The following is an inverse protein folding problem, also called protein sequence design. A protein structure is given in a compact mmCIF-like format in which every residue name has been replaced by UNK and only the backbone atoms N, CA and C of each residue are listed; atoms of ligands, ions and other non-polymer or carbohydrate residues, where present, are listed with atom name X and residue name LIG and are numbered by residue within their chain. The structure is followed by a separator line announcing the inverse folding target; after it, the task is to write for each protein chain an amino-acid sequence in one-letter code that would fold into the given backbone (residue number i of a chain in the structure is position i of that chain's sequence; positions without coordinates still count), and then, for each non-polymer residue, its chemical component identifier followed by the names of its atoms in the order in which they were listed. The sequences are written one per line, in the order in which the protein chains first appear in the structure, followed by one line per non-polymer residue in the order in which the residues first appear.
data_IF_132034124379
#
_entry.id   IF_132034124379
#
_cell.length_a   1.000
_cell.length_b   1.000
_cell.length_c   1.000
_cell.angle_alpha   90.00
_cell.angle_beta   90.00
_cell.angle_gamma   90.00
#
_symmetry.space_group_name_H-M   'P 1'
#
loop_
_entity.id
_entity.type
_entity.pdbx_description
1 polymer ?
#
# COMPACT_ATOMS: atom_id res chain seq x y z
N UNK A 1 -38.80 29.04 -32.99
CA UNK A 1 -37.64 28.58 -33.39
C UNK A 1 -36.45 28.66 -32.59
N UNK A 2 -36.45 27.35 -31.39
CA UNK A 2 -35.20 27.48 -30.51
C UNK A 2 -34.85 25.70 -30.59
N UNK A 3 -33.38 25.63 -31.28
CA UNK A 3 -32.98 24.40 -31.89
C UNK A 3 -32.91 23.75 -30.85
N UNK A 4 -33.23 22.44 -30.16
CA UNK A 4 -33.31 21.01 -29.37
C UNK A 4 -31.97 20.98 -29.26
N UNK A 5 -31.46 21.34 -27.64
CA UNK A 5 -30.74 20.54 -27.09
C UNK A 5 -30.43 19.12 -27.06
N UNK A 6 -29.81 18.75 -27.76
CA UNK A 6 -29.92 17.06 -28.02
C UNK A 6 -28.99 16.82 -27.06
N UNK A 7 -29.42 16.91 -25.73
CA UNK A 7 -29.08 16.14 -24.30
C UNK A 7 -29.05 14.56 -24.88
N UNK A 8 -27.13 14.47 -24.78
CA UNK A 8 -27.23 13.07 -24.84
C UNK A 8 -27.32 12.26 -23.73
N UNK A 9 -28.79 11.46 -23.69
CA UNK A 9 -29.29 10.95 -22.78
C UNK A 9 -28.83 9.68 -22.42
N UNK A 10 -27.89 9.40 -21.20
CA UNK A 10 -27.37 8.03 -21.40
C UNK A 10 -28.15 7.46 -21.37
N UNK A 11 -28.22 5.63 -22.25
CA UNK A 11 -29.08 4.96 -21.69
C UNK A 11 -29.33 4.56 -20.12
N UNK A 12 -30.18 3.93 -19.69
CA UNK A 12 -29.92 3.83 -18.19
C UNK A 12 -29.24 2.57 -18.17
N UNK A 13 -29.11 1.35 -19.16
CA UNK A 13 -28.87 -0.20 -19.38
C UNK A 13 -27.09 0.55 -18.53
N UNK A 14 -26.39 1.39 -19.35
CA UNK A 14 -25.16 1.63 -18.94
C UNK A 14 -24.70 2.38 -17.67
N UNK A 15 -25.67 3.28 -16.86
CA UNK A 15 -25.43 3.85 -15.58
C UNK A 15 -25.47 3.01 -14.82
N UNK A 16 -26.68 1.61 -14.87
CA UNK A 16 -26.42 0.58 -13.74
C UNK A 16 -25.14 -0.28 -13.97
N UNK A 17 -24.96 -0.64 -15.51
CA UNK A 17 -23.67 -1.69 -15.37
C UNK A 17 -22.26 -1.06 -15.08
N UNK A 18 -22.51 0.23 -15.49
CA UNK A 18 -20.92 1.15 -14.71
C UNK A 18 -21.39 1.01 -13.22
N UNK A 19 -22.42 1.29 -12.59
CA UNK A 19 -22.28 1.45 -11.00
C UNK A 19 -22.02 -0.09 -10.26
N UNK A 20 -22.85 -0.88 -10.76
CA UNK A 20 -22.33 -2.19 -10.27
C UNK A 20 -21.14 -2.81 -10.59
N UNK A 21 -20.59 -2.57 -11.74
CA UNK A 21 -18.99 -2.33 -11.85
C UNK A 21 -18.23 -1.74 -10.78
N UNK A 22 -18.26 -0.63 -10.56
CA UNK A 22 -17.67 0.20 -9.59
C UNK A 22 -17.85 -0.37 -8.39
N UNK A 23 -19.05 -1.16 -7.69
CA UNK A 23 -19.34 -1.51 -6.53
C UNK A 23 -18.45 -2.84 -6.63
N UNK A 24 -18.54 -3.25 -7.68
CA UNK A 24 -17.68 -4.57 -7.45
C UNK A 24 -16.27 -4.65 -7.31
N UNK A 25 -15.74 -3.35 -8.23
CA UNK A 25 -14.30 -2.76 -7.94
C UNK A 25 -13.63 -2.37 -6.47
N UNK A 26 -15.22 -1.56 -5.90
CA UNK A 26 -15.61 -1.40 -4.71
C UNK A 26 -14.68 -1.67 -3.74
N UNK A 27 -16.00 -3.22 -3.95
CA UNK A 27 -15.93 -4.47 -2.60
C UNK A 27 -14.39 -4.99 -2.96
N UNK A 28 -13.27 -5.03 -4.34
CA UNK A 28 -12.51 -5.42 -4.05
C UNK A 28 -11.04 -4.35 -4.23
N UNK A 29 -11.38 -3.33 -3.44
CA UNK A 29 -10.55 -2.19 -3.03
C UNK A 29 -9.31 -2.57 -2.26
N UNK A 30 -9.78 -3.07 -1.32
CA UNK A 30 -9.14 -3.67 -0.18
C UNK A 30 -7.46 -4.60 -0.02
N UNK A 31 -8.05 -5.47 -1.29
CA UNK A 31 -7.13 -6.07 -2.41
C UNK A 31 -6.57 -5.72 -3.18
N UNK A 32 -6.62 -4.44 -3.52
CA UNK A 32 -5.52 -3.44 -4.98
C UNK A 32 -4.44 -2.89 -4.43
N UNK A 33 -3.43 -2.96 -5.06
CA UNK A 33 -2.66 -2.59 -5.01
C UNK A 33 -2.65 -0.76 -6.70
N UNK A 34 -2.68 -0.21 -5.79
CA UNK A 34 -2.94 1.05 -6.43
C UNK A 34 -2.49 2.32 -6.79
N UNK A 35 -2.40 2.63 -8.32
CA UNK A 35 -1.56 3.43 -8.74
C UNK A 35 -1.90 4.81 -7.96
N UNK A 36 -1.14 6.05 -7.85
CA UNK A 36 -0.45 6.98 -7.27
C UNK A 36 -1.84 7.55 -7.60
N UNK A 37 -3.01 8.46 -7.43
CA UNK A 37 -4.23 9.19 -8.00
C UNK A 37 -2.93 10.21 -9.43
N UNK A 38 -3.49 10.03 -10.36
CA UNK A 38 -3.04 11.14 -11.32
C UNK A 38 -3.27 12.72 -11.07
N UNK A 39 -4.24 13.07 -10.17
CA UNK A 39 -4.69 14.39 -10.12
C UNK A 39 -3.56 15.15 -9.12
N UNK A 40 -2.97 13.85 -8.09
CA UNK A 40 -1.88 13.72 -6.86
C UNK A 40 -0.80 14.61 -7.41
N UNK A 41 -0.11 13.86 -8.17
CA UNK A 41 0.96 12.88 -8.46
C UNK A 41 1.53 14.44 -8.81
N UNK A 42 1.55 15.35 -9.16
CA UNK A 42 1.72 17.10 -9.85
C UNK A 42 1.86 17.94 -7.83
N UNK A 43 1.35 17.47 -6.92
CA UNK A 43 1.07 18.20 -5.53
C UNK A 43 2.25 17.37 -4.97
N UNK A 44 1.68 16.04 -4.44
CA UNK A 44 2.37 14.97 -4.26
C UNK A 44 3.73 14.32 -4.26
N UNK A 45 4.21 14.17 -5.44
CA UNK A 45 5.04 12.95 -6.44
C UNK A 45 6.27 13.97 -6.29
N UNK A 46 6.51 14.94 -5.62
CA UNK A 46 7.80 16.02 -5.59
C UNK A 46 8.20 15.69 -7.52
N UNK A 47 10.04 16.77 -7.14
CA UNK A 47 10.24 16.96 -8.45
C UNK A 47 10.59 15.29 -9.02
N UNK A 48 10.73 15.45 -9.95
CA UNK A 48 10.68 14.09 -10.92
C UNK A 48 9.85 12.64 -10.32
N UNK A 49 8.54 12.97 -9.88
CA UNK A 49 7.95 11.51 -9.29
C UNK A 49 8.12 11.39 -7.78
N UNK A 50 9.81 11.97 -7.24
CA UNK A 50 10.31 11.47 -6.33
C UNK A 50 9.48 10.96 -5.43
N UNK A 51 8.40 10.70 -5.02
CA UNK A 51 7.45 10.26 -3.87
C UNK A 51 7.03 9.00 -4.63
N UNK A 52 6.99 8.50 -6.00
CA UNK A 52 5.95 7.60 -6.38
C UNK A 52 7.21 6.80 -7.41
N UNK A 53 7.99 7.00 -7.96
CA UNK A 53 8.76 6.21 -8.91
C UNK A 53 10.09 5.62 -7.93
N UNK A 54 10.37 4.59 -7.89
CA UNK A 54 11.72 3.85 -7.32
C UNK A 54 12.80 4.50 -7.68
N UNK A 55 13.63 4.50 -7.35
CA UNK A 55 15.07 4.40 -7.42
C UNK A 55 16.18 3.86 -7.89
N UNK A 56 15.62 2.72 -7.00
CA UNK A 56 16.81 1.86 -7.13
C UNK A 56 15.85 0.16 -7.76
N UNK A 57 14.68 0.01 -6.96
CA UNK A 57 14.35 -1.32 -7.21
C UNK A 57 12.72 -1.06 -7.47
N UNK A 58 12.26 -1.46 -9.11
CA UNK A 58 11.22 -1.94 -9.26
C UNK A 58 10.67 -3.10 -8.53
N UNK A 59 9.61 -3.04 -7.84
CA UNK A 59 8.58 -4.37 -6.94
C UNK A 59 6.98 -4.11 -7.76
N UNK A 60 7.07 -5.32 -8.46
CA UNK A 60 5.77 -5.39 -9.01
C UNK A 60 5.80 -5.00 -10.55
N UNK A 61 4.55 -4.87 -11.40
CA UNK A 61 4.44 -4.63 -12.96
C UNK A 61 4.54 -2.57 -13.23
N UNK A 62 4.20 -1.86 -12.23
CA UNK A 62 3.77 -0.54 -12.54
C UNK A 62 5.29 0.33 -12.76
N UNK A 63 6.50 -0.34 -12.21
CA UNK A 63 7.73 0.57 -13.07
C UNK A 63 8.74 -0.58 -13.01
N UNK A 64 8.05 -1.72 -13.35
CA UNK A 64 8.92 -3.14 -14.52
C UNK A 64 9.66 -3.00 -15.63
N UNK A 65 11.00 -2.82 -15.86
CA UNK A 65 11.50 -2.67 -16.90
C UNK A 65 11.83 -1.17 -16.94
N UNK A 66 11.49 -0.73 -16.59
CA UNK A 66 12.05 1.40 -16.21
C UNK A 66 13.44 1.22 -16.84
N UNK A 67 14.33 1.81 -17.88
CA UNK A 67 15.73 1.93 -17.89
C UNK A 67 16.46 2.37 -17.00
N UNK A 68 16.20 2.62 -16.06
CA UNK A 68 17.23 3.41 -14.38
C UNK A 68 16.89 2.14 -13.51
N UNK A 69 16.14 1.09 -13.11
CA UNK A 69 15.98 0.46 -12.83
C UNK A 69 16.80 -1.01 -13.02
N UNK A 70 17.11 -1.32 -14.52
CA UNK A 70 17.40 -2.78 -14.94
C UNK A 70 18.79 -3.17 -14.04
N UNK A 71 19.59 -2.79 -14.08
CA UNK A 71 20.62 -2.91 -13.08
C UNK A 71 20.33 -3.49 -11.72
N UNK A 72 19.37 -3.45 -11.16
CA UNK A 72 18.83 -3.89 -10.09
C UNK A 72 17.81 -5.16 -10.57
N UNK A 73 17.16 -5.89 -11.25
CA UNK A 73 16.65 -6.99 -12.20
C UNK A 73 17.70 -8.02 -12.17
N UNK A 74 18.68 -7.98 -12.38
CA UNK A 74 20.13 -8.91 -12.45
C UNK A 74 20.37 -9.09 -11.13
N UNK A 75 20.09 -8.13 -10.31
CA UNK A 75 20.35 -8.53 -8.99
C UNK A 75 19.66 -9.43 -8.07
N UNK A 76 17.80 -9.49 -8.58
CA UNK A 76 17.15 -10.28 -8.29
C UNK A 76 17.37 -11.92 -8.76
N UNK A 77 17.59 -12.08 -10.09
CA UNK A 77 18.24 -13.04 -10.62
C UNK A 77 19.00 -13.85 -9.24
N UNK A 78 20.41 -13.39 -8.75
CA UNK A 78 21.01 -13.52 -8.37
C UNK A 78 20.59 -13.63 -6.49
N UNK A 79 19.75 -13.02 -6.36
CA UNK A 79 18.69 -13.07 -4.79
C UNK A 79 18.02 -14.56 -4.94
N UNK A 80 17.16 -14.36 -5.96
CA UNK A 80 16.34 -15.71 -6.14
C UNK A 80 17.07 -17.18 -6.32
N UNK A 81 18.53 -17.01 -6.69
CA UNK A 81 19.13 -18.08 -6.83
C UNK A 81 19.88 -18.54 -5.43
N UNK A 82 20.30 -17.30 -4.75
CA UNK A 82 21.16 -17.70 -3.01
C UNK A 82 20.03 -18.08 -2.60
N UNK A 83 18.33 -17.23 -2.40
CA UNK A 83 17.48 -17.96 -1.35
C UNK A 83 17.58 -19.54 -1.85
N UNK A 84 16.77 -19.68 -2.79
CA UNK A 84 16.84 -21.34 -3.37
C UNK A 84 17.71 -22.21 -2.55
N UNK A 85 19.16 -21.87 -2.99
CA UNK A 85 19.82 -22.54 -2.26
C UNK A 85 20.23 -23.00 -1.06
N UNK A 86 20.20 -21.22 -0.59
CA UNK A 86 20.34 -21.83 0.79
C UNK A 86 18.80 -22.29 1.99
N UNK A 87 17.70 -22.35 1.50
CA UNK A 87 16.91 -23.22 1.97
C UNK A 87 16.80 -24.46 1.28
N UNK A 88 17.42 -24.79 0.23
CA UNK A 88 17.68 -26.40 -0.10
C UNK A 88 17.04 -26.82 -0.84
N UNK A 89 16.58 -25.81 -2.01
CA UNK A 89 15.09 -26.04 -2.93
C UNK A 89 15.66 -26.04 -4.14
N UNK A 90 15.18 -26.32 -4.99
CA UNK A 90 15.46 -26.30 -6.22
C UNK A 90 14.36 -24.75 -6.88
N UNK A 91 15.11 -24.17 -8.20
CA UNK A 91 14.30 -23.03 -8.23
C UNK A 91 12.75 -23.01 -9.01
N UNK A 92 13.07 -24.29 -9.34
CA UNK A 92 11.92 -25.04 -9.86
C UNK A 92 10.39 -25.35 -9.00
N UNK A 93 10.89 -25.44 -7.44
CA UNK A 93 10.04 -25.93 -6.81
C UNK A 93 10.02 -24.68 -6.29
N UNK A 94 10.50 -23.70 -5.45
CA UNK A 94 9.97 -22.46 -5.25
C UNK A 94 9.39 -21.31 -6.29
N UNK A 95 9.59 -21.42 -7.40
CA UNK A 95 9.01 -21.12 -8.55
C UNK A 95 7.23 -21.27 -8.61
N UNK A 96 7.44 -23.24 -8.84
CA UNK A 96 5.94 -23.78 -8.94
C UNK A 96 5.22 -23.14 -7.41
N UNK A 97 5.66 -22.88 -6.52
CA UNK A 97 4.68 -21.78 -4.83
C UNK A 97 4.07 -20.79 -5.54
N UNK A 98 5.07 -19.83 -6.22
CA UNK A 98 4.40 -18.58 -6.65
C UNK A 98 3.52 -18.53 -7.84
N UNK A 99 3.84 -19.71 -9.15
CA UNK A 99 3.10 -19.93 -10.10
C UNK A 99 1.78 -20.36 -9.78
N UNK A 100 1.13 -21.27 -8.86
CA UNK A 100 0.03 -21.43 -8.33
C UNK A 100 -0.54 -20.37 -7.61
N UNK A 101 -0.01 -19.15 -7.24
CA UNK A 101 -1.12 -17.96 -6.98
C UNK A 101 -0.72 -17.04 -7.77
N UNK A 102 -0.28 -17.23 -8.91
CA UNK A 102 0.67 -15.75 -9.36
C UNK A 102 -0.99 -15.32 -10.65
N UNK A 103 -2.07 -15.90 -10.80
CA UNK A 103 -3.10 -15.50 -11.00
C UNK A 103 -4.41 -14.75 -10.08
N UNK A 104 -4.38 -14.96 -9.08
CA UNK A 104 -4.80 -13.99 -8.08
C UNK A 104 -4.01 -12.98 -7.54
N UNK A 105 -2.62 -13.26 -7.70
CA UNK A 105 -1.98 -12.06 -7.68
C UNK A 105 -1.52 -11.17 -8.45
N UNK A 106 -2.18 -11.22 -9.63
CA UNK A 106 -2.25 -10.39 -10.83
C UNK A 106 -3.98 -9.45 -10.55
N UNK A 107 -4.22 -10.41 -10.03
CA UNK A 107 -6.00 -9.68 -9.43
C UNK A 107 -6.14 -8.94 -8.62
N UNK A 108 -4.79 -8.42 -8.07
CA UNK A 108 -4.73 -7.50 -6.97
C UNK A 108 -4.01 -6.05 -7.54
N UNK A 109 -3.86 -5.99 -8.98
CA UNK A 109 -3.24 -4.73 -9.84
C UNK A 109 -4.68 -4.33 -10.90
N UNK A 110 -4.67 -3.92 -10.99
CA UNK A 110 -5.59 -2.80 -12.44
C UNK A 110 -4.78 -3.39 -13.81
N UNK A 111 -6.09 -4.44 -14.33
CA UNK A 111 -5.17 -5.43 -15.13
C UNK A 111 -5.65 -4.48 -16.64
N UNK A 112 -6.43 -3.15 -16.72
CA UNK A 112 -6.55 -2.44 -17.68
C UNK A 112 -5.45 -1.38 -17.49
N UNK A 113 -4.59 -0.90 -16.41
CA UNK A 113 -3.40 -0.75 -16.55
C UNK A 113 -2.33 -1.25 -17.70
N UNK A 114 -1.59 -0.09 -18.87
CA UNK A 114 -0.70 -0.65 -19.78
C UNK A 114 0.73 -0.95 -19.04
N UNK A 115 0.85 -1.11 -17.73
CA UNK A 115 2.20 -1.72 -17.60
C UNK A 115 1.83 -2.53 -17.15
N UNK A 116 1.02 -3.26 -16.31
CA UNK A 116 -0.11 -4.52 -15.94
C UNK A 116 -0.39 -5.32 -17.63
N UNK A 117 -1.07 -4.73 -18.48
CA UNK A 117 -1.54 -5.33 -19.37
C UNK A 117 -0.19 -6.08 -20.44
N UNK A 118 0.69 -5.19 -20.47
CA UNK A 118 1.68 -6.33 -21.16
C UNK A 118 2.78 -7.38 -21.01
N UNK A 119 2.59 -7.70 -20.03
CA UNK A 119 2.98 -9.02 -19.66
C UNK A 119 1.81 -10.31 -19.67
N UNK A 120 2.49 -11.25 -20.24
CA UNK A 120 1.87 -12.62 -19.87
C UNK A 120 1.62 -12.84 -18.67
N UNK A 121 1.04 -14.64 -18.29
CA UNK A 121 0.61 -14.63 -17.22
C UNK A 121 1.87 -15.55 -16.35
N UNK A 122 3.29 -15.80 -17.85
CA UNK A 122 4.47 -16.29 -17.08
C UNK A 122 5.67 -15.64 -17.07
N UNK A 123 5.29 -14.24 -17.77
CA UNK A 123 6.13 -13.34 -17.36
C UNK A 123 5.92 -12.74 -15.97
N UNK A 124 4.74 -12.37 -16.10
CA UNK A 124 4.04 -11.65 -14.58
C UNK A 124 4.47 -12.39 -13.38
N UNK A 125 4.21 -13.97 -13.27
CA UNK A 125 4.78 -15.28 -12.49
C UNK A 125 6.24 -14.91 -11.75
N UNK A 126 7.23 -14.80 -13.25
CA UNK A 126 8.54 -14.86 -13.09
C UNK A 126 8.67 -13.58 -12.46
N UNK A 127 8.16 -12.09 -12.94
CA UNK A 127 8.19 -11.02 -11.89
C UNK A 127 7.97 -11.14 -10.42
N UNK A 128 6.94 -11.53 -10.43
CA UNK A 128 6.67 -11.83 -8.45
C UNK A 128 7.53 -13.05 -7.98
N UNK A 129 7.93 -13.63 -8.48
CA UNK A 129 9.05 -14.63 -7.64
C UNK A 129 10.04 -13.81 -7.77
N UNK A 130 10.66 -13.47 -8.55
CA UNK A 130 12.15 -12.62 -8.70
C UNK A 130 12.00 -11.46 -7.38
N UNK A 131 11.21 -10.67 -7.31
CA UNK A 131 10.31 -9.69 -6.57
C UNK A 131 10.58 -9.76 -5.20
N UNK A 132 9.26 -11.03 -5.26
CA UNK A 132 9.60 -11.74 -3.70
C UNK A 132 10.61 -12.56 -3.13
N UNK A 133 11.68 -13.11 -3.50
CA UNK A 133 12.83 -13.27 -3.32
C UNK A 133 13.48 -12.42 -2.79
N UNK A 134 13.47 -10.99 -3.65
CA UNK A 134 14.35 -9.95 -3.59
C UNK A 134 13.84 -9.27 -2.17
N UNK A 135 12.70 -8.78 -2.18
CA UNK A 135 11.72 -8.18 -0.85
C UNK A 135 11.66 -9.31 0.38
N UNK A 136 12.20 -10.84 0.25
CA UNK A 136 12.65 -11.75 1.45
C UNK A 136 13.78 -11.65 2.03
N UNK A 137 14.86 -11.34 0.60
CA UNK A 137 16.15 -11.37 1.15
C UNK A 137 16.35 -10.04 2.16
N UNK A 138 15.91 -9.15 1.82
CA UNK A 138 15.87 -7.93 2.20
C UNK A 138 15.50 -7.44 3.61
N UNK A 139 14.31 -8.51 4.05
CA UNK A 139 13.63 -8.30 5.41
C UNK A 139 14.52 -9.16 6.36
N UNK A 140 15.25 -10.13 5.72
CA UNK A 140 15.99 -11.18 6.76
C UNK A 140 17.25 -10.82 6.99
N UNK A 141 17.99 -9.96 6.64
CA UNK A 141 18.76 -8.79 6.68
C UNK A 141 20.27 -9.90 6.82
N UNK A 142 20.05 -10.92 5.96
CA UNK A 142 21.03 -12.32 6.32
C UNK A 142 22.27 -11.98 5.62
N UNK A 143 23.39 -12.16 6.44
CA UNK A 143 24.99 -11.66 6.23
C UNK A 143 25.27 -12.75 5.59
N UNK A 144 25.23 -13.72 5.19
CA UNK A 144 25.79 -15.22 4.84
C UNK A 144 26.63 -14.84 3.59
N UNK A 145 25.83 -13.91 2.61
CA UNK A 145 26.23 -13.39 1.18
C UNK A 145 27.09 -11.86 1.35
N UNK A 146 27.78 -12.24 0.76
CA UNK A 146 28.85 -10.68 0.94
C UNK A 146 28.93 -10.21 -0.50
N UNK A 147 28.20 -10.50 -1.53
CA UNK A 147 28.05 -9.78 -2.63
C UNK A 147 26.72 -9.24 -2.22
N UNK A 148 25.50 -10.18 -2.03
CA UNK A 148 24.44 -9.27 -1.79
C UNK A 148 24.22 -8.36 -0.67
N UNK A 149 24.73 -8.68 0.58
CA UNK A 149 24.72 -7.94 1.45
C UNK A 149 25.55 -6.19 1.00
N UNK A 150 26.83 -6.44 0.18
CA UNK A 150 27.66 -5.34 -0.06
C UNK A 150 26.47 -4.07 -0.98
N UNK A 151 26.10 -4.94 -1.96
CA UNK A 151 24.56 -4.69 -2.74
C UNK A 151 23.44 -3.67 -2.59
N UNK A 152 22.16 -5.00 -1.42
CA UNK A 152 21.49 -4.39 -0.83
C UNK A 152 21.70 -3.53 0.29
N UNK A 153 22.76 -3.50 1.07
CA UNK A 153 22.53 -3.17 2.54
C UNK A 153 23.34 -1.96 2.31
N UNK A 154 24.92 -2.24 2.01
CA UNK A 154 26.04 -1.03 2.34
C UNK A 154 25.90 0.21 1.25
N UNK A 155 25.60 -0.58 -0.09
CA UNK A 155 26.19 0.72 -1.20
C UNK A 155 24.32 1.02 -1.32
N UNK A 156 23.33 0.43 -1.26
CA UNK A 156 22.50 1.28 -1.63
C UNK A 156 21.04 0.56 -0.61
N UNK A 157 21.29 0.56 0.46
CA UNK A 157 20.31 0.14 1.43
C UNK A 157 18.99 1.31 1.55
N UNK A 158 19.73 2.57 1.71
CA UNK A 158 18.27 3.56 2.47
C UNK A 158 17.57 4.27 0.58
N UNK A 159 18.24 3.85 -0.55
CA UNK A 159 17.17 3.79 -1.87
C UNK A 159 16.64 2.47 -1.59
N UNK A 160 16.29 1.56 -1.22
CA UNK A 160 15.76 -0.06 -1.47
C UNK A 160 14.36 0.07 -0.41
N UNK A 161 15.10 0.61 0.59
CA UNK A 161 13.70 0.58 2.16
C UNK A 161 13.02 2.36 1.65
N UNK A 162 13.30 3.25 0.75
CA UNK A 162 12.68 4.05 0.21
C UNK A 162 11.52 3.21 -0.70
N UNK A 163 12.44 2.41 -1.50
CA UNK A 163 11.57 2.18 -2.71
C UNK A 163 10.68 0.52 -2.21
N UNK A 164 10.56 0.44 -1.21
CA UNK A 164 10.07 -0.62 -0.41
C UNK A 164 8.55 -0.29 0.18
N UNK A 165 8.48 0.96 0.48
CA UNK A 165 7.40 1.84 0.83
C UNK A 165 6.66 2.75 0.43
N UNK A 166 7.25 2.72 -1.38
CA UNK A 166 6.04 3.10 -2.25
C UNK A 166 5.08 3.01 -2.76
N UNK A 167 3.79 3.26 -2.51
CA UNK A 167 2.34 3.19 -2.98
C UNK A 167 2.37 2.32 -3.98
N UNK A 168 3.20 2.34 -5.21
CA UNK A 168 3.38 1.89 -6.60
C UNK A 168 3.88 1.06 -6.84
N UNK A 169 4.39 0.78 -5.76
CA UNK A 169 6.16 -0.27 -5.67
C UNK A 169 5.78 -1.51 -4.41
N UNK A 170 4.70 -2.27 -4.66
CA UNK A 170 3.76 -3.40 -4.05
C UNK A 170 4.09 -4.43 -4.46
N UNK A 171 4.21 -5.23 -3.85
CA UNK A 171 3.69 -6.60 -4.42
C UNK A 171 2.80 -7.81 -3.37
N UNK A 172 1.96 -8.35 -4.27
CA UNK A 172 0.73 -8.72 -3.40
C UNK A 172 1.27 -10.14 -2.70
N UNK A 173 0.52 -9.70 -1.30
CA UNK A 173 0.79 -10.32 0.24
C UNK A 173 0.66 -12.31 -0.16
N UNK A 174 -0.14 -12.27 -0.87
CA UNK A 174 0.32 -14.52 -1.35
C UNK A 174 0.87 -14.14 -2.00
N UNK A 175 1.83 -13.42 -2.38
CA UNK A 175 3.37 -13.59 -3.12
C UNK A 175 4.38 -14.41 -2.12
N UNK A 176 4.41 -13.27 -1.12
CA UNK A 176 4.89 -13.63 -0.13
C UNK A 176 5.24 -14.42 1.14
N UNK A 177 3.63 -14.76 1.05
CA UNK A 177 2.76 -15.96 1.79
C UNK A 177 3.40 -17.35 0.81
N UNK A 178 3.25 -17.35 0.07
CA UNK A 178 3.58 -18.41 -0.69
C UNK A 178 5.14 -19.06 -0.68
N UNK A 179 5.88 -17.76 -0.64
CA UNK A 179 7.39 -18.09 -0.61
C UNK A 179 7.52 -18.47 0.76
N UNK A 180 7.05 -17.76 1.79
CA UNK A 180 7.48 -18.19 3.57
C UNK A 180 7.00 -19.28 3.62
N UNK A 181 6.19 -19.85 3.40
CA UNK A 181 5.85 -21.48 3.10
C UNK A 181 6.65 -22.17 3.11
N UNK A 182 7.64 -22.24 2.22
CA UNK A 182 8.91 -23.24 2.20
C UNK A 182 9.42 -22.67 3.03
N UNK A 183 10.02 -21.89 3.81
CA UNK A 183 10.63 -21.23 4.86
C UNK A 183 10.65 -21.27 6.55
N UNK A 184 11.15 -20.72 7.37
CA UNK A 184 11.28 -20.44 8.12
C UNK A 184 10.54 -18.94 8.55
N UNK A 185 9.35 -19.12 9.72
CA UNK A 185 8.84 -17.68 9.41
C UNK A 185 9.35 -16.57 9.65
N UNK A 186 9.51 -15.70 9.17
CA UNK A 186 10.22 -14.17 8.73
C UNK A 186 8.89 -13.56 10.07
N UNK A 187 9.63 -12.53 10.50
CA UNK A 187 9.31 -11.67 11.48
C UNK A 187 9.34 -10.38 10.49
N UNK A 188 7.91 -10.66 9.67
CA UNK A 188 7.84 -9.04 8.87
C UNK A 188 7.11 -8.22 9.68
N UNK A 189 6.92 -8.01 11.04
CA UNK A 189 6.56 -7.37 11.66
C UNK A 189 7.73 -6.56 12.52
N UNK A 190 8.50 -6.99 12.87
CA UNK A 190 9.85 -6.40 13.23
C UNK A 190 10.41 -5.40 12.17
N UNK A 191 10.56 -6.13 10.86
CA UNK A 191 10.99 -5.68 9.61
C UNK A 191 10.07 -4.37 9.35
N UNK A 192 8.94 -4.40 9.33
CA UNK A 192 7.82 -3.28 9.20
C UNK A 192 8.05 -2.23 10.50
N UNK A 193 8.47 -2.42 11.58
CA UNK A 193 8.47 -1.47 12.70
C UNK A 193 9.62 -0.74 12.40
N UNK A 194 10.52 -1.47 11.87
CA UNK A 194 12.01 -0.96 12.20
C UNK A 194 12.38 0.20 10.51
N UNK A 195 11.28 0.04 9.55
CA UNK A 195 11.36 0.66 8.30
C UNK A 195 10.54 1.86 8.91
N UNK A 196 9.53 1.96 9.86
CA UNK A 196 8.75 3.16 9.82
C UNK A 196 9.37 3.57 11.23
N UNK A 197 9.80 2.99 11.98
CA UNK A 197 10.96 4.12 12.97
C UNK A 197 11.64 4.43 12.85
N UNK A 198 12.21 3.89 11.55
CA UNK A 198 13.86 4.99 10.59
C UNK A 198 13.87 6.60 10.84
N UNK A 199 14.54 6.81 11.49
CA UNK A 199 14.48 8.14 11.40
C UNK A 199 14.41 9.36 9.95
N UNK A 200 14.33 8.08 8.57
CA UNK A 200 14.40 8.80 7.26
C UNK A 200 12.96 9.32 7.56
N UNK A 201 12.13 8.52 8.57
CA UNK A 201 10.61 8.65 7.63
C UNK A 201 9.87 9.53 9.17
N UNK A 202 10.70 9.01 10.22
CA UNK A 202 10.36 9.96 11.71
C UNK A 202 10.76 11.37 11.75
N UNK A 203 10.36 12.31 11.07
CA UNK A 203 11.28 13.28 11.01
C UNK A 203 10.40 14.16 12.26
N UNK A 204 9.09 13.89 12.82
CA UNK A 204 8.48 14.66 13.65
C UNK A 204 7.92 13.45 15.27
N UNK A 205 8.66 13.79 15.91
CA UNK A 205 8.10 13.65 17.48
C UNK A 205 7.14 12.83 17.56
N UNK A 206 6.83 11.28 16.90
CA UNK A 206 6.02 10.49 17.55
C UNK A 206 6.44 9.19 17.52
N UNK A 207 6.77 8.52 18.95
CA UNK A 207 7.17 7.21 18.49
C UNK A 207 5.72 6.46 18.44
N UNK A 208 5.80 5.65 17.32
CA UNK A 208 4.51 4.87 17.12
C UNK A 208 5.13 3.58 18.11
N UNK A 209 4.33 3.11 18.75
CA UNK A 209 4.14 2.19 19.52
C UNK A 209 3.51 1.45 19.12
N UNK A 210 4.11 0.56 17.99
CA UNK A 210 3.63 -0.65 17.49
C UNK A 210 3.44 -1.79 18.08
N UNK A 211 2.24 -1.93 18.73
CA UNK A 211 2.09 -2.89 19.86
C UNK A 211 2.18 -4.13 19.38
N UNK A 212 3.14 -5.33 19.85
CA UNK A 212 2.93 -6.75 19.71
C UNK A 212 1.61 -7.34 20.15
N UNK A 213 0.93 -7.39 18.74
CA UNK A 213 -0.87 -7.82 18.93
C UNK A 213 -0.88 -8.83 17.63
N UNK A 214 -0.34 -10.38 18.45
CA UNK A 214 -0.50 -11.04 17.75
C UNK A 214 -2.13 -11.25 16.68
N UNK A 215 -1.74 -11.47 15.88
CA UNK A 215 -3.08 -11.53 14.83
C UNK A 215 -4.01 -10.88 14.22
N UNK A 216 -3.02 -10.53 13.06
CA UNK A 216 -3.27 -10.16 12.03
C UNK A 216 -4.45 -11.33 10.93
N UNK A 217 -5.39 -10.85 11.01
CA UNK A 217 -5.99 -12.02 10.25
C UNK A 217 -5.43 -11.83 9.00
N UNK A 218 -4.33 -13.00 8.23
CA UNK A 218 -3.54 -12.26 7.23
C UNK A 218 -3.97 -12.74 5.70
N UNK A 219 -5.15 -13.08 6.10
CA UNK A 219 -5.99 -13.35 4.59
C UNK A 219 -7.19 -12.40 4.51
N UNK A 220 -6.80 -10.84 5.09
CA UNK A 220 -7.16 -9.87 4.50
C UNK A 220 -6.10 -8.66 4.00
N UNK A 221 -4.84 -9.23 4.09
CA UNK A 221 -3.72 -8.16 4.02
C UNK A 221 -3.00 -7.46 2.60
N UNK A 222 -3.72 -7.15 1.67
CA UNK A 222 -2.96 -6.70 0.06
C UNK A 222 -2.13 -7.11 0.44
N UNK A 223 -0.81 -6.16 0.60
CA UNK A 223 0.57 -6.23 0.30
C UNK A 223 1.27 -5.09 1.73
N UNK A 224 2.53 -5.38 1.71
CA UNK A 224 3.37 -5.05 2.48
C UNK A 224 2.80 -3.43 3.10
N UNK A 225 2.73 -2.52 2.75
CA UNK A 225 1.84 -0.91 3.11
C UNK A 225 0.77 -0.94 3.62
N UNK A 226 -0.38 -2.16 3.14
CA UNK A 226 -1.48 -2.75 3.70
C UNK A 226 -1.50 -3.06 4.73
N UNK A 227 -0.31 -3.88 5.30
CA UNK A 227 -0.39 -4.30 6.62
C UNK A 227 0.18 -3.23 7.45
N UNK A 228 1.22 -2.41 7.30
CA UNK A 228 1.31 -1.38 7.78
C UNK A 228 0.08 0.06 8.48
N UNK A 229 -0.47 -0.25 7.17
CA UNK A 229 -1.79 0.99 7.49
C UNK A 229 -2.39 -0.33 8.64
N UNK A 230 -2.77 -1.12 8.61
CA UNK A 230 -4.02 -1.82 9.37
C UNK A 230 -3.30 -2.00 10.98
N UNK A 231 -1.78 -2.09 11.39
CA UNK A 231 -0.98 -2.03 11.83
C UNK A 231 -1.08 -0.34 13.06
N UNK A 232 -1.26 0.78 12.01
CA UNK A 232 -1.26 1.86 12.50
C UNK A 232 -2.42 2.26 12.83
N UNK A 233 -3.39 2.05 12.19
CA UNK A 233 -4.92 2.66 12.31
C UNK A 233 -5.20 1.77 13.76
N UNK A 234 -5.11 0.29 13.77
CA UNK A 234 -5.77 -0.82 14.88
C UNK A 234 -4.84 -0.40 16.27
N UNK A 235 -3.20 0.47 16.06
CA UNK A 235 -3.46 1.30 17.18
C UNK A 235 -3.52 2.28 17.56
N UNK A 236 -4.66 2.64 17.07
CA UNK A 236 -4.89 4.60 17.53
C UNK A 236 -5.99 3.84 18.74
N UNK A 237 -5.76 4.74 19.49
CA UNK A 237 -7.09 5.10 20.50
C UNK A 237 -8.10 5.46 20.09
N UNK A 238 -9.14 4.55 20.00
CA UNK A 238 -10.74 5.10 20.00
C UNK A 238 -11.14 6.23 20.16
N UNK A 239 -10.65 7.13 20.80
CA UNK A 239 -11.44 8.41 21.72
C UNK A 239 -11.86 9.35 21.03
N UNK A 240 -11.95 9.62 19.92
CA UNK A 240 -12.17 10.52 18.91
C UNK A 240 -12.83 10.44 17.91
N UNK A 241 -13.30 9.61 17.55
CA UNK A 241 -14.01 9.45 16.43
C UNK A 241 -15.21 8.82 16.74
N UNK A 242 -16.00 9.15 17.51
CA UNK A 242 -17.59 9.11 17.59
C UNK A 242 -18.05 10.26 17.11
N UNK A 243 -17.85 10.78 15.92
CA UNK A 243 -19.26 11.52 15.12
C UNK A 243 -20.18 10.85 15.13
N UNK A 244 -20.90 11.50 16.16
CA UNK A 244 -22.69 10.67 15.88
C UNK A 244 -22.98 11.28 14.84
N UNK A 245 -23.82 10.16 14.24
CA UNK A 245 -25.03 10.16 13.33
C UNK A 245 -25.94 9.19 14.26
N UNK A 246 -26.42 9.57 14.81
CA UNK A 246 -27.59 8.83 15.17
C UNK A 246 -28.84 9.20 14.52
N UNK A 247 -28.68 8.46 13.58
CA UNK A 247 -30.62 8.51 12.59
C UNK A 247 -31.54 8.08 13.89
N UNK A 248 -32.00 8.20 14.53
CA UNK A 248 -33.46 8.42 15.28
C UNK A 248 -34.93 9.15 14.50
N UNK A 249 -35.04 9.24 13.89
CA UNK A 249 -35.92 10.24 13.29
C UNK A 249 -37.64 8.81 13.41
N UNK A 250 -38.05 8.99 14.62
CA UNK A 250 -39.46 8.67 14.36
C UNK A 250 -40.09 9.02 16.39
N UNK A 251 -41.31 9.51 15.60
CA UNK A 251 -42.69 9.96 16.72
C UNK A 251 -42.24 10.82 17.63
N UNK A 252 -42.86 11.89 17.29
CA UNK A 252 -44.32 12.62 17.81
C UNK A 252 -44.34 13.64 19.26
N UNK A 253 -44.07 14.35 19.62
CA UNK A 253 -44.50 15.41 20.27
C UNK A 253 -44.37 17.10 20.08
N UNK A 254 -45.11 17.77 19.56
CA UNK A 254 -45.52 19.39 19.45
C UNK A 254 -45.16 20.01 21.16
N UNK A 255 -43.85 20.83 20.95
CA UNK A 255 -44.73 21.96 21.31
C UNK A 255 -43.21 23.41 20.99
N UNK A 256 -43.96 24.57 20.49
CA UNK A 256 -43.65 25.61 20.10
C UNK A 256 -42.52 26.44 21.28
N UNK A 257 -41.69 26.58 20.68
CA UNK A 257 -41.59 28.22 21.76
C UNK A 257 -39.95 28.94 20.73
N UNK A 258 -40.22 29.38 20.42
CA UNK A 258 -38.92 30.59 20.16
C UNK A 258 -38.74 31.91 20.78
N UNK A 259 -37.02 32.31 21.19
CA UNK A 259 -36.90 33.45 21.95
C UNK A 259 -35.95 33.85 21.34
N UNK A 260 -35.74 35.45 20.94
CA UNK A 260 -34.83 36.11 19.85
C UNK A 260 -33.71 36.66 20.98
N UNK A 261 -32.17 36.71 20.45
CA UNK A 261 -31.23 37.80 21.05
C UNK A 261 -31.23 38.82 21.92
N UNK A 262 -30.05 38.77 22.51
CA UNK A 262 -29.70 39.91 23.34
C UNK A 262 -28.20 39.71 23.58
N UNK A 263 -27.08 40.56 23.19
CA UNK A 263 -26.11 40.63 23.74
C UNK A 263 -25.37 41.98 24.18
N UNK A 264 -25.44 42.72 25.39
CA UNK A 264 -24.04 43.16 25.36
C UNK A 264 -23.01 42.96 26.78
N UNK A 265 -21.64 43.25 26.86
CA UNK A 265 -20.91 43.97 28.09
C UNK A 265 -21.05 44.06 28.87
N UNK A 266 -20.59 43.84 30.09
CA UNK A 266 -19.85 44.62 31.45
C UNK A 266 -19.16 44.01 32.21
N UNK A 267 -18.23 44.59 32.23
CA UNK A 267 -17.47 44.08 34.28
C UNK A 267 -16.42 42.79 33.64
N UNK A 268 -14.95 42.92 34.63
CA UNK A 268 -14.57 44.15 35.26
C UNK A 268 -12.60 43.52 35.27
N UNK A 269 -12.20 45.07 35.28
CA UNK A 269 -11.13 44.90 35.35
C UNK A 269 -10.00 44.84 36.67
N UNK A 270 -8.44 44.24 36.44
CA UNK A 270 -7.94 44.13 37.46
C UNK A 270 -6.25 43.89 37.22
N UNK A 271 -6.10 45.31 36.68
CA UNK A 271 -4.37 45.65 37.30
C UNK A 271 -3.48 44.96 36.06
N UNK A 272 -2.73 45.69 34.93
CA UNK A 272 -1.49 46.41 34.64
C UNK A 272 0.26 46.29 35.25
N UNK A 273 1.07 46.37 34.54
CA UNK A 273 2.09 45.70 34.54
C UNK A 273 3.50 46.15 34.68
N UNK A 274 4.81 45.71 34.67
CA UNK A 274 5.60 46.12 34.33
C UNK A 274 6.73 45.58 33.38
#
# INVERSE_FOLDING_TARGET
IDPTVEGTIIPPIQERVTFERLEADFCKNERKIHRFPQGLRRWIGGEGDRYIVPTFVALGPYHHGEPHLQKTEELKYATAHYLCMKWGRSVEEVYGKVLAVAGEAHGCYDNDDDAVAQFSDDEFAEMMFLDGCFLLKYMVLDNDCSLLENRMVLSTGPCIQRDIVLLENQIPWLVLDALMSIISPIDVHMFLTAVISDPIYVARERRLLITDRDVIVKSSVPHLLGLARSHLIDGMPTDHLELGFSDDDDDDHDTRLSISAADPKQERMVRSPT
#
